data_IF_575363313472
#
_entry.id   IF_575363313472
#
_cell.length_a   1.000
_cell.length_b   1.000
_cell.length_c   1.000
_cell.angle_alpha   90.00
_cell.angle_beta   90.00
_cell.angle_gamma   90.00
#
_symmetry.space_group_name_H-M   'P 1'
#
loop_
_entity.id
_entity.type
_entity.pdbx_description
1 polymer ?
#
# COMPACT_ATOMS: atom_id res chain seq x y z
N UNK A 1 -16.22 4.49 1.69
CA UNK A 1 -15.18 5.51 2.26
C UNK A 1 -14.17 5.08 1.05
N UNK A 2 -13.91 5.82 0.54
CA UNK A 2 -12.43 5.62 -0.75
C UNK A 2 -11.21 5.80 -0.17
N UNK A 3 -10.72 6.18 0.35
CA UNK A 3 -9.84 6.92 1.31
C UNK A 3 -9.46 6.93 2.92
N UNK A 4 -8.31 6.44 3.81
CA UNK A 4 -8.29 6.68 4.75
C UNK A 4 -7.46 8.16 4.85
N UNK A 5 -8.10 8.67 5.30
CA UNK A 5 -7.44 10.45 5.55
C UNK A 5 -6.51 10.40 6.83
N UNK A 6 -4.77 11.10 6.95
CA UNK A 6 -4.66 11.23 7.96
C UNK A 6 -3.52 10.61 7.93
N UNK A 7 -2.78 9.40 7.95
CA UNK A 7 -2.10 8.64 7.79
C UNK A 7 -1.56 7.85 6.52
N UNK A 8 -0.35 8.52 6.27
CA UNK A 8 0.58 7.78 4.85
C UNK A 8 1.15 6.43 5.04
N UNK A 9 1.32 5.96 6.33
CA UNK A 9 2.16 4.77 6.70
C UNK A 9 2.09 5.23 8.17
N UNK A 10 2.13 3.59 8.69
CA UNK A 10 2.07 3.39 9.83
C UNK A 10 2.44 2.20 10.54
N UNK A 11 3.34 1.07 9.42
CA UNK A 11 4.00 0.40 9.67
C UNK A 11 4.57 -0.42 8.69
N UNK A 12 5.62 -1.79 8.81
CA UNK A 12 5.60 -2.46 7.43
C UNK A 12 6.89 -1.85 6.50
N UNK A 13 7.17 -2.51 5.53
CA UNK A 13 7.66 -1.79 4.34
C UNK A 13 6.90 -1.31 3.59
N UNK A 14 7.99 -0.18 2.75
CA UNK A 14 7.36 0.71 1.49
C UNK A 14 8.03 -0.27 0.42
N UNK A 15 7.04 -0.06 -1.04
CA UNK A 15 7.54 -0.34 -2.16
C UNK A 15 7.18 0.45 -3.42
N UNK A 16 8.34 0.49 -4.01
CA UNK A 16 8.30 1.55 -5.20
C UNK A 16 7.32 0.38 -6.17
N UNK A 17 6.63 1.15 -6.75
CA UNK A 17 6.35 0.41 -8.45
C UNK A 17 7.51 0.23 -9.17
N UNK A 18 7.68 -0.86 -10.26
CA UNK A 18 8.70 -0.79 -11.42
C UNK A 18 9.33 0.34 -11.92
N UNK A 19 8.36 1.51 -12.25
CA UNK A 19 8.61 2.06 -13.20
C UNK A 19 8.87 3.96 -12.51
N UNK A 20 9.03 3.70 -10.67
CA UNK A 20 9.07 4.31 -9.60
C UNK A 20 8.31 5.62 -9.68
N UNK A 21 6.91 5.03 -10.13
CA UNK A 21 6.34 6.18 -10.23
C UNK A 21 5.05 6.66 -8.85
N UNK A 22 5.33 5.35 -8.32
CA UNK A 22 4.17 5.27 -6.99
C UNK A 22 4.80 4.60 -5.62
N UNK A 23 4.49 4.68 -4.80
CA UNK A 23 4.69 3.96 -3.58
C UNK A 23 3.53 3.41 -2.94
N UNK A 24 3.64 2.06 -2.93
CA UNK A 24 2.66 1.35 -2.18
C UNK A 24 3.67 1.21 -0.96
N UNK A 25 2.29 1.50 0.04
CA UNK A 25 2.62 1.32 1.67
C UNK A 25 1.17 0.53 2.01
N UNK A 26 1.22 0.06 3.21
CA UNK A 26 0.84 -0.49 4.43
C UNK A 26 0.25 0.62 5.43
N UNK A 27 -1.03 0.64 5.51
CA UNK A 27 -1.77 1.90 6.30
C UNK A 27 -2.88 1.64 7.27
N UNK A 28 -2.29 0.70 8.09
CA UNK A 28 -3.04 -0.08 9.50
C UNK A 28 -3.17 -1.56 8.40
N UNK A 29 -4.49 -2.16 8.55
CA UNK A 29 -4.40 -3.14 7.81
C UNK A 29 -5.14 -2.77 6.76
N UNK A 30 -4.30 -1.95 5.70
CA UNK A 30 -5.16 -1.52 4.47
C UNK A 30 -4.03 -1.87 3.62
N UNK A 31 -3.42 -1.11 1.95
CA UNK A 31 -2.72 -0.62 1.68
C UNK A 31 -3.17 0.37 0.58
N UNK A 32 -2.35 1.39 0.43
CA UNK A 32 -2.58 2.58 -0.20
C UNK A 32 -1.35 2.86 -0.89
N UNK A 33 -1.93 3.22 -2.46
CA UNK A 33 -1.17 3.57 -3.47
C UNK A 33 -1.29 4.61 -4.06
N UNK A 34 0.22 5.48 -3.69
CA UNK A 34 1.01 7.04 -3.20
C UNK A 34 0.66 7.19 -4.78
N UNK A 35 0.43 7.42 -6.07
CA UNK A 35 0.96 8.32 -7.34
C UNK A 35 1.69 9.62 -7.38
N UNK A 36 2.76 9.41 -7.45
CA UNK A 36 3.71 10.68 -7.20
C UNK A 36 3.82 11.48 -8.15
N UNK A 37 3.22 10.77 -9.24
CA UNK A 37 3.34 12.11 -10.50
C UNK A 37 1.98 12.97 -10.94
N UNK A 38 0.97 12.07 -10.40
CA UNK A 38 -0.27 12.57 -10.92
C UNK A 38 -1.19 13.70 -9.38
N UNK A 39 0.00 13.27 -8.02
CA UNK A 39 -0.63 13.72 -6.77
C UNK A 39 -1.86 12.74 -6.07
N UNK A 40 -1.98 11.68 -6.83
CA UNK A 40 -3.44 10.70 -6.76
C UNK A 40 -3.20 9.66 -5.91
N UNK A 41 -4.44 9.25 -4.69
CA UNK A 41 -4.24 8.17 -4.16
C UNK A 41 -5.47 7.51 -3.92
N UNK A 42 -4.93 5.99 -3.63
CA UNK A 42 -6.10 5.13 -3.93
C UNK A 42 -5.28 4.06 -2.83
N UNK A 43 -6.91 4.08 -2.17
CA UNK A 43 -6.06 2.05 -0.88
C UNK A 43 -7.56 1.29 -1.48
N UNK A 44 -7.05 0.38 -1.29
CA UNK A 44 -7.21 -0.95 -2.41
C UNK A 44 -8.27 -1.26 -1.00
N UNK A 45 -9.45 -2.24 -1.27
CA UNK A 45 -10.88 -2.14 -0.76
C UNK A 45 -10.27 -3.77 -0.55
N UNK A 46 -9.57 -3.81 0.12
CA UNK A 46 -8.67 -5.33 0.57
C UNK A 46 -8.30 -5.00 2.09
N UNK A 47 -9.16 -5.57 3.10
CA UNK A 47 -7.81 -5.50 4.72
C UNK A 47 -8.03 -6.83 5.23
N UNK A 48 -6.71 -6.72 6.19
CA UNK A 48 -6.58 -7.59 6.90
C UNK A 48 -7.09 -7.60 8.63
N UNK A 49 -6.95 -8.91 9.10
CA UNK A 49 -7.76 -8.62 10.44
C UNK A 49 -6.66 -7.67 11.55
N UNK A 50 -5.68 -7.63 11.18
CA UNK A 50 -4.64 -6.97 12.56
C UNK A 50 -3.83 -5.45 11.16
N UNK A 51 -2.57 -4.86 11.84
CA UNK A 51 -2.06 -4.13 11.52
C UNK A 51 -1.00 -5.07 10.20
N UNK A 52 -0.93 -4.89 9.01
CA UNK A 52 0.14 -5.25 7.77
C UNK A 52 1.06 -5.19 8.15
N UNK A 53 2.64 -5.85 8.40
CA UNK A 53 3.74 -5.91 9.30
C UNK A 53 4.97 -6.17 7.62
N UNK A 54 4.60 -6.85 6.62
CA UNK A 54 5.44 -7.27 5.92
C UNK A 54 3.95 -6.75 4.16
N UNK A 55 4.80 -6.69 3.08
CA UNK A 55 3.80 -6.68 1.87
C UNK A 55 5.17 -6.92 0.79
N UNK A 56 4.81 -8.11 0.29
CA UNK A 56 5.56 -8.18 -0.82
C UNK A 56 5.22 -7.77 -2.32
N UNK A 57 5.43 -7.72 -3.19
CA UNK A 57 4.68 -7.20 -4.47
C UNK A 57 5.44 -8.21 -5.91
N UNK A 58 4.99 -9.04 -6.77
CA UNK A 58 5.03 -9.26 -7.76
C UNK A 58 6.49 -8.29 -8.56
N UNK A 59 7.06 -8.75 -9.27
CA UNK A 59 7.91 -7.69 -10.01
C UNK A 59 6.75 -6.96 -11.27
N UNK A 60 5.85 -7.66 -11.84
CA UNK A 60 5.01 -7.61 -12.83
C UNK A 60 4.08 -6.31 -12.15
N UNK A 61 4.10 -6.20 -10.57
CA UNK A 61 3.04 -5.22 -10.01
C UNK A 61 1.73 -5.86 -9.94
N UNK A 62 0.97 -7.03 -10.78
CA UNK A 62 -0.55 -7.97 -10.91
C UNK A 62 -0.44 -8.19 -9.34
N UNK A 63 0.06 -8.75 -8.56
CA UNK A 63 0.69 -9.68 -6.98
C UNK A 63 0.73 -8.61 -6.61
N UNK A 64 0.32 -8.62 -5.23
CA UNK A 64 0.26 -8.36 -3.48
C UNK A 64 0.12 -9.60 -2.61
N UNK A 65 1.47 -10.13 -1.86
CA UNK A 65 1.03 -10.62 -0.59
C UNK A 65 1.43 -10.08 0.50
N UNK A 66 0.25 -10.16 1.61
CA UNK A 66 0.18 -9.43 2.59
C UNK A 66 0.36 -10.16 3.86
N UNK A 67 1.29 -9.93 4.93
CA UNK A 67 1.53 -10.42 6.30
C UNK A 67 1.02 -9.64 7.64
N UNK A 68 0.23 -10.26 8.41
CA UNK A 68 -0.39 -9.09 9.28
C UNK A 68 -0.28 -9.55 10.94
N UNK A 69 0.22 -9.19 11.97
CA UNK A 69 0.46 -9.48 13.26
C UNK A 69 -0.02 -10.85 13.83
#
# INVERSE_FOLDING_TARGET
FSNLLGAFYKQGNLSFSKNGDSVISPVGNRISVFDLKNNKTETFPVSTSKNIRCLGISPNGNLAILIDE
#
